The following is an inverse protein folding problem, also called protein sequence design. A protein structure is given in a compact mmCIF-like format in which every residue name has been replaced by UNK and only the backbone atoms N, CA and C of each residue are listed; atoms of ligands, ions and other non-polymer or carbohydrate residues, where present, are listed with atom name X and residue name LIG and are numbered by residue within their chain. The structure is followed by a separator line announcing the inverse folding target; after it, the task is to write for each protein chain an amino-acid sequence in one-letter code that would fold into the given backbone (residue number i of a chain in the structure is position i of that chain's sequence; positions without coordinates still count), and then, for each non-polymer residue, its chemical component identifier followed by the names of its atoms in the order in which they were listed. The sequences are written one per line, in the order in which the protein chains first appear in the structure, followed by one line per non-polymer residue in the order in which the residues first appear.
data_IF_583413926848
#
_entry.id   IF_583413926848
#
_cell.length_a   1.000
_cell.length_b   1.000
_cell.length_c   1.000
_cell.angle_alpha   90.00
_cell.angle_beta   90.00
_cell.angle_gamma   90.00
#
_symmetry.space_group_name_H-M   'P 1'
#
loop_
_entity.id
_entity.type
_entity.pdbx_description
1 polymer ?
#
# COMPACT_ATOMS: atom_id res chain seq x y z
N UNK A 1 -16.48 6.02 -33.67
CA UNK A 1 -16.99 6.46 -32.13
C UNK A 1 -17.22 7.52 -32.13
N UNK A 2 -18.11 8.27 -31.19
CA UNK A 2 -17.68 9.63 -30.82
C UNK A 2 -18.38 9.93 -29.60
N UNK A 3 -18.22 10.58 -28.97
CA UNK A 3 -18.63 11.35 -27.57
C UNK A 3 -18.23 12.99 -26.85
N UNK A 4 -19.13 13.31 -25.85
CA UNK A 4 -18.65 14.55 -25.28
C UNK A 4 -18.20 14.11 -23.50
N UNK A 5 -17.18 14.33 -23.10
CA UNK A 5 -17.13 14.55 -21.74
C UNK A 5 -15.91 15.82 -21.23
N UNK A 6 -16.14 15.98 -20.02
CA UNK A 6 -15.75 16.51 -19.44
C UNK A 6 -14.22 16.55 -19.13
N UNK A 7 -13.06 17.72 -19.05
CA UNK A 7 -12.00 17.52 -19.36
C UNK A 7 -11.34 17.35 -18.08
N UNK A 8 -11.99 17.53 -17.14
CA UNK A 8 -10.95 17.61 -15.90
C UNK A 8 -11.74 16.16 -15.21
N UNK A 9 -12.95 15.58 -15.53
CA UNK A 9 -13.41 14.27 -15.14
C UNK A 9 -12.78 13.53 -15.84
N UNK A 10 -12.38 12.94 -17.16
CA UNK A 10 -11.94 12.42 -17.74
C UNK A 10 -10.67 12.16 -17.76
N UNK A 11 -10.07 13.41 -17.45
CA UNK A 11 -8.49 13.20 -17.18
C UNK A 11 -8.31 12.53 -15.42
N UNK A 12 -9.33 12.87 -14.94
CA UNK A 12 -9.15 12.26 -13.35
C UNK A 12 -9.92 10.74 -13.31
N UNK A 13 -10.08 10.47 -14.37
CA UNK A 13 -10.54 8.47 -14.41
C UNK A 13 -8.93 7.86 -15.01
N UNK A 14 -8.18 9.47 -15.82
CA UNK A 14 -6.97 8.16 -17.08
C UNK A 14 -6.26 8.28 -15.74
N UNK A 15 -5.96 8.81 -14.91
CA UNK A 15 -5.03 9.20 -13.87
C UNK A 15 -5.19 8.08 -13.05
N UNK A 16 -6.22 8.04 -13.04
CA UNK A 16 -6.53 6.89 -11.83
C UNK A 16 -5.89 5.28 -12.22
N UNK A 17 -6.49 5.21 -13.40
CA UNK A 17 -6.07 4.14 -13.91
C UNK A 17 -5.22 3.64 -14.54
N UNK A 18 -3.96 4.90 -14.81
CA UNK A 18 -2.64 5.16 -15.52
C UNK A 18 -1.55 4.51 -14.36
N UNK A 19 -2.04 4.57 -12.86
CA UNK A 19 -1.24 3.73 -11.71
C UNK A 19 -1.00 2.59 -12.04
N UNK A 20 -1.68 1.98 -12.84
CA UNK A 20 -1.24 0.59 -12.91
C UNK A 20 0.05 -0.23 -14.22
N UNK A 21 0.01 1.01 -14.91
CA UNK A 21 1.36 1.57 -16.01
C UNK A 21 2.30 1.54 -15.45
N UNK A 22 3.35 -0.09 -16.12
CA UNK A 22 4.79 0.28 -15.33
C UNK A 22 5.30 1.40 -16.17
N UNK A 23 6.49 2.02 -15.34
CA UNK A 23 7.41 2.97 -16.15
C UNK A 23 8.55 2.64 -17.08
N UNK A 24 8.33 1.61 -16.82
CA UNK A 24 9.75 0.85 -17.98
C UNK A 24 9.29 -0.57 -18.28
N UNK A 25 9.61 -0.58 -19.37
CA UNK A 25 10.26 -2.28 -20.23
C UNK A 25 8.43 -3.10 -20.24
N UNK A 26 7.24 -2.63 -20.35
CA UNK A 26 6.67 -3.51 -20.57
C UNK A 26 6.85 -4.79 -21.59
N UNK A 27 6.33 -6.04 -22.03
CA UNK A 27 6.84 -6.88 -23.26
C UNK A 27 5.48 -6.69 -23.90
N UNK A 28 4.56 -6.14 -24.07
CA UNK A 28 3.53 -5.86 -25.21
C UNK A 28 3.49 -4.55 -24.84
N UNK A 29 4.28 -3.54 -25.73
CA UNK A 29 4.00 -2.16 -25.99
C UNK A 29 2.35 -1.34 -25.81
N UNK A 30 1.44 -2.48 -26.39
CA UNK A 30 0.03 -2.14 -26.24
C UNK A 30 -0.32 -1.65 -24.52
N UNK A 31 0.10 -2.62 -23.55
CA UNK A 31 0.36 -1.89 -21.99
C UNK A 31 0.80 -0.61 -21.77
N UNK A 32 1.51 0.26 -22.88
CA UNK A 32 1.80 1.50 -22.66
C UNK A 32 0.65 1.68 -23.14
N UNK A 33 -0.73 1.66 -22.59
CA UNK A 33 -1.87 2.11 -23.64
C UNK A 33 -3.31 1.98 -22.73
N UNK A 34 -3.94 3.02 -22.46
CA UNK A 34 -5.40 3.11 -21.63
C UNK A 34 -6.15 2.69 -22.80
N UNK A 35 -6.99 1.34 -22.93
CA UNK A 35 -8.11 0.85 -23.31
C UNK A 35 -9.29 1.63 -23.10
N UNK A 36 -10.14 2.30 -24.09
CA UNK A 36 -11.05 3.17 -24.16
C UNK A 36 -12.26 2.32 -24.96
N UNK A 37 -13.23 1.52 -23.91
CA UNK A 37 -14.33 0.75 -24.87
C UNK A 37 -15.58 1.51 -24.57
N UNK A 38 -16.10 1.83 -25.29
CA UNK A 38 -17.64 2.63 -25.42
C UNK A 38 -18.53 1.45 -25.92
N UNK A 39 -19.35 1.84 -24.96
CA UNK A 39 -20.75 0.68 -25.14
C UNK A 39 -22.19 1.63 -24.98
N UNK A 40 -22.50 2.27 -25.78
CA UNK A 40 -24.20 2.94 -25.30
C UNK A 40 -23.77 4.02 -24.98
N UNK A 41 -23.79 5.09 -23.56
CA UNK A 41 -23.28 5.85 -23.07
C UNK A 41 -22.40 5.99 -22.33
N UNK A 42 -22.02 4.54 -21.95
CA UNK A 42 -20.72 4.21 -20.76
C UNK A 42 -19.42 3.91 -21.34
N UNK A 43 -18.74 5.00 -21.41
CA UNK A 43 -17.01 4.26 -21.83
C UNK A 43 -16.28 3.86 -20.82
N UNK A 44 -15.85 2.72 -21.01
CA UNK A 44 -15.12 1.70 -19.89
C UNK A 44 -13.86 2.02 -20.17
N UNK A 45 -12.44 2.69 -19.07
CA UNK A 45 -11.19 2.45 -19.13
C UNK A 45 -10.85 1.69 -18.54
N UNK A 46 -9.60 0.96 -19.15
CA UNK A 46 -8.40 0.05 -18.61
C UNK A 46 -7.27 0.08 -19.07
N UNK A 47 -6.27 0.04 -18.06
CA UNK A 47 -5.03 -0.36 -18.06
C UNK A 47 -4.67 -1.24 -16.92
N UNK A 48 -3.45 -2.39 -17.60
CA UNK A 48 -2.93 -2.84 -16.83
C UNK A 48 -1.23 -3.66 -17.32
N UNK A 49 -0.78 -3.87 -16.37
CA UNK A 49 0.70 -4.87 -16.52
C UNK A 49 0.84 -5.89 -16.21
N UNK A 50 -0.25 -6.59 -17.10
CA UNK A 50 0.15 -8.32 -16.96
C UNK A 50 -0.38 -9.29 -15.75
N UNK A 51 0.29 -8.76 -15.03
CA UNK A 51 0.19 -9.08 -13.37
C UNK A 51 -1.46 -8.11 -12.48
N UNK A 52 -1.89 -6.96 -13.26
CA UNK A 52 -2.97 -6.15 -12.40
C UNK A 52 -3.49 -5.86 -13.85
N UNK A 53 -4.63 -5.85 -13.12
CA UNK A 53 -5.41 -4.76 -14.28
C UNK A 53 -6.65 -3.92 -13.43
N UNK A 54 -6.55 -2.65 -14.12
CA UNK A 54 -7.67 -1.60 -13.42
C UNK A 54 -8.52 -1.54 -14.42
N UNK A 55 -10.14 -0.76 -13.95
CA UNK A 55 -10.77 -0.55 -15.07
C UNK A 55 -12.05 -0.12 -14.22
N UNK A 56 -12.33 1.16 -14.73
CA UNK A 56 -13.16 2.08 -14.38
C UNK A 56 -14.14 2.65 -15.51
N UNK A 57 -15.49 2.83 -15.22
CA UNK A 57 -16.53 3.12 -16.10
C UNK A 57 -16.80 4.63 -15.47
N UNK A 58 -17.45 5.00 -16.92
CA UNK A 58 -18.13 6.58 -16.21
C UNK A 58 -19.08 7.29 -17.45
N UNK A 59 -20.21 7.92 -17.19
CA UNK A 59 -21.11 7.88 -18.15
C UNK A 59 -20.58 9.41 -19.25
N UNK A 60 -20.85 9.12 -20.55
CA UNK A 60 -20.69 10.18 -21.52
C UNK A 60 -21.79 10.58 -22.53
N UNK A 61 -21.66 11.91 -22.52
CA UNK A 61 -22.87 12.55 -23.65
C UNK A 61 -22.32 12.42 -24.76
N UNK A 62 -23.41 12.50 -25.81
CA UNK A 62 -23.96 12.35 -27.22
C UNK A 62 -23.05 11.23 -27.68
N UNK A 63 -23.17 10.13 -26.87
CA UNK A 63 -22.76 9.12 -28.06
C UNK A 63 -22.90 8.25 -28.80
N UNK A 64 -22.56 8.20 -29.74
CA UNK A 64 -22.55 7.41 -31.02
C UNK A 64 -21.50 6.30 -31.74
N UNK A 65 -21.67 5.28 -31.33
CA UNK A 65 -21.14 4.11 -32.50
C UNK A 65 -20.86 3.23 -31.29
N UNK A 66 -19.98 2.23 -31.38
CA UNK A 66 -19.41 1.40 -30.36
C UNK A 66 -18.05 0.80 -30.65
N UNK A 67 -17.02 0.60 -29.62
CA UNK A 67 -16.04 0.18 -30.08
C UNK A 67 -14.86 -0.18 -29.15
N UNK A 68 -13.85 -0.67 -29.34
CA UNK A 68 -12.14 -0.91 -28.49
C UNK A 68 -10.98 -0.21 -29.32
N UNK A 69 -10.74 1.09 -28.80
CA UNK A 69 -9.02 1.33 -28.80
C UNK A 69 -8.26 1.67 -27.50
N UNK A 70 -7.03 1.50 -28.06
CA UNK A 70 -5.93 1.93 -27.07
C UNK A 70 -5.21 2.81 -27.78
N UNK A 71 -4.98 3.82 -26.43
CA UNK A 71 -3.99 5.33 -26.84
C UNK A 71 -2.80 5.30 -25.53
N UNK A 72 -1.95 5.71 -26.54
CA UNK A 72 -0.42 5.72 -24.82
C UNK A 72 -0.92 7.01 -23.92
N UNK A 73 -0.79 6.12 -22.93
CA UNK A 73 -0.93 7.14 -21.66
C UNK A 73 -0.70 8.22 -21.07
N UNK A 74 0.48 8.13 -21.70
CA UNK A 74 1.49 9.99 -21.31
C UNK A 74 0.99 10.43 -22.56
N UNK A 75 0.89 10.37 -23.81
CA UNK A 75 0.71 11.02 -24.24
C UNK A 75 -0.67 11.54 -24.23
N UNK A 76 -1.68 11.36 -23.86
CA UNK A 76 -2.81 11.39 -23.62
C UNK A 76 -3.28 11.97 -22.04
N UNK A 77 -2.65 11.51 -21.14
CA UNK A 77 -2.25 12.75 -20.00
C UNK A 77 -1.51 13.83 -19.94
N UNK A 78 -0.45 13.65 -21.05
CA UNK A 78 -0.07 14.88 -21.32
C UNK A 78 -0.60 15.94 -21.71
N UNK A 79 -1.55 15.73 -22.57
CA UNK A 79 -2.73 16.10 -23.41
C UNK A 79 -3.33 17.03 -22.71
N UNK A 80 -4.33 15.97 -21.69
CA UNK A 80 -5.56 16.34 -21.14
C UNK A 80 -4.92 17.23 -19.71
N UNK A 81 -3.80 17.24 -19.39
CA UNK A 81 -3.29 18.19 -18.17
C UNK A 81 -3.19 19.34 -18.38
N UNK A 82 -3.11 19.59 -19.82
CA UNK A 82 -3.02 21.20 -20.19
C UNK A 82 -4.35 21.76 -20.40
N UNK A 83 -5.60 20.94 -20.26
CA UNK A 83 -6.98 21.70 -20.88
C UNK A 83 -7.58 21.90 -19.36
N UNK A 84 -8.23 23.76 -19.57
CA UNK A 84 -9.04 23.97 -17.60
C UNK A 84 -10.36 23.13 -18.15
N UNK A 85 -10.67 23.05 -17.11
CA UNK A 85 -12.50 22.52 -17.05
C UNK A 85 -12.97 22.78 -18.69
N UNK A 86 -13.60 22.46 -19.41
CA UNK A 86 -14.30 22.24 -20.57
C UNK A 86 -14.92 20.96 -21.12
N UNK A 87 -16.11 20.91 -22.04
CA UNK A 87 -16.45 19.63 -22.55
C UNK A 87 -15.10 19.58 -23.86
N UNK A 88 -15.05 18.07 -24.09
CA UNK A 88 -14.30 17.97 -24.88
C UNK A 88 -15.41 16.76 -26.00
N UNK A 89 -15.10 16.74 -27.38
CA UNK A 89 -15.50 15.86 -27.98
C UNK A 89 -14.45 15.46 -28.63
N UNK A 90 -14.46 13.78 -28.01
CA UNK A 90 -13.46 13.00 -28.78
C UNK A 90 -14.26 12.04 -30.01
N UNK A 91 -13.80 12.00 -31.38
CA UNK A 91 -13.90 11.53 -32.68
C UNK A 91 -13.15 9.97 -32.64
N UNK A 92 -13.33 8.91 -32.70
CA UNK A 92 -12.68 7.36 -33.21
C UNK A 92 -12.65 7.23 -34.57
N UNK A 93 -11.82 7.07 -35.41
CA UNK A 93 -11.89 6.27 -36.18
C UNK A 93 -11.12 4.94 -36.06
N UNK A 94 -12.33 3.93 -36.25
CA UNK A 94 -12.17 2.28 -35.76
C UNK A 94 -11.01 1.62 -36.80
N UNK A 95 -11.41 1.91 -37.98
CA UNK A 95 -10.44 1.85 -39.10
C UNK A 95 -8.61 1.54 -39.23
N UNK A 96 -8.63 3.30 -39.00
CA UNK A 96 -7.05 3.62 -38.27
C UNK A 96 -6.64 4.04 -37.35
N UNK A 97 -7.58 4.07 -36.46
CA UNK A 97 -7.71 4.11 -34.79
C UNK A 97 -6.91 5.15 -34.34
N UNK A 98 -7.28 6.47 -35.48
CA UNK A 98 -7.60 7.69 -35.66
C UNK A 98 -8.30 8.63 -34.07
N UNK A 99 -7.75 9.59 -33.54
CA UNK A 99 -8.00 10.34 -32.31
C UNK A 99 -7.96 11.57 -32.61
N UNK A 100 -9.29 12.40 -32.79
CA UNK A 100 -9.36 13.42 -32.86
C UNK A 100 -10.05 14.01 -31.62
N UNK A 101 -9.65 14.93 -30.75
CA UNK A 101 -10.15 15.51 -29.39
C UNK A 101 -10.62 16.76 -30.01
N UNK A 102 -11.81 17.28 -30.15
CA UNK A 102 -11.99 18.82 -30.23
C UNK A 102 -12.32 19.74 -28.91
N UNK A 103 -11.71 20.90 -28.66
CA UNK A 103 -12.13 21.57 -27.38
C UNK A 103 -12.64 22.98 -28.18
N UNK A 104 -12.85 24.05 -27.25
CA UNK A 104 -13.54 25.54 -28.14
C UNK A 104 -12.50 25.87 -28.90
N UNK A 105 -11.48 26.23 -28.55
CA UNK A 105 -10.34 26.81 -29.64
C UNK A 105 -9.04 25.90 -30.44
N UNK A 106 -9.15 24.54 -30.55
CA UNK A 106 -8.76 23.34 -31.48
C UNK A 106 -8.49 22.06 -31.12
N UNK A 107 -8.43 21.24 -32.33
CA UNK A 107 -8.07 20.01 -32.52
C UNK A 107 -6.90 19.47 -32.21
N UNK A 108 -6.83 18.31 -31.67
CA UNK A 108 -5.68 17.81 -31.03
C UNK A 108 -5.58 15.94 -31.63
N UNK A 109 -4.93 15.35 -32.31
CA UNK A 109 -4.91 14.23 -33.03
C UNK A 109 -3.74 13.58 -32.93
N UNK A 110 -4.20 12.04 -32.96
CA UNK A 110 -3.09 11.09 -32.54
C UNK A 110 -3.88 9.81 -33.15
N UNK A 111 -2.55 9.30 -33.33
CA UNK A 111 -3.34 7.61 -33.80
C UNK A 111 -3.29 6.60 -32.51
N UNK A 112 -4.30 5.93 -32.12
CA UNK A 112 -3.95 4.54 -31.32
C UNK A 112 -3.61 3.20 -31.57
N UNK A 113 -4.28 1.72 -31.20
CA UNK A 113 -3.64 0.50 -31.51
C UNK A 113 -5.35 0.01 -31.62
N UNK A 114 -5.64 -1.22 -32.10
CA UNK A 114 -6.11 -1.81 -32.04
C UNK A 114 -6.55 -2.35 -30.64
N UNK A 115 -8.03 -1.75 -30.07
CA UNK A 115 -8.34 -2.22 -28.51
C UNK A 115 -8.84 -3.88 -28.04
N UNK A 116 -8.56 -5.01 -29.40
CA UNK A 116 -8.91 -6.02 -29.38
C UNK A 116 -8.22 -6.72 -29.19
N UNK A 117 -6.78 -5.73 -28.88
CA UNK A 117 -5.49 -7.14 -29.03
C UNK A 117 -5.24 -6.63 -27.05
N UNK A 118 -6.01 -5.77 -26.72
CA UNK A 118 -5.42 -5.67 -25.35
C UNK A 118 -5.80 -6.39 -23.91
N UNK A 119 -5.27 -7.40 -23.24
CA UNK A 119 -5.82 -8.32 -22.86
C UNK A 119 -6.99 -8.12 -21.88
N UNK A 120 -7.40 -9.29 -22.16
CA UNK A 120 -8.94 -9.06 -21.31
C UNK A 120 -8.57 -9.38 -19.63
N UNK A 121 -9.68 -8.83 -18.94
CA UNK A 121 -9.78 -8.80 -17.59
C UNK A 121 -9.83 -10.39 -17.22
N UNK A 122 -9.27 -11.09 -16.32
CA UNK A 122 -9.22 -12.36 -15.61
C UNK A 122 -10.33 -12.79 -14.80
N UNK A 123 -11.27 -13.72 -15.58
CA UNK A 123 -12.40 -13.86 -14.36
C UNK A 123 -11.78 -14.44 -13.28
N UNK A 124 -12.37 -14.48 -12.04
CA UNK A 124 -12.27 -14.76 -10.79
C UNK A 124 -13.59 -15.90 -10.56
N UNK A 125 -13.01 -17.08 -10.37
CA UNK A 125 -13.57 -18.43 -10.04
C UNK A 125 -12.94 -18.49 -8.73
N UNK A 126 -13.77 -17.80 -7.94
CA UNK A 126 -13.85 -17.95 -6.43
C UNK A 126 -15.02 -18.09 -5.80
N UNK A 127 -14.83 -19.40 -4.50
CA UNK A 127 -16.25 -19.31 -3.70
C UNK A 127 -15.97 -18.01 -2.21
N UNK A 128 -14.78 -17.74 -1.95
CA UNK A 128 -13.97 -17.05 -0.93
C UNK A 128 -14.67 -15.10 -1.40
N UNK A 129 -15.67 -14.98 -0.82
CA UNK A 129 -15.75 -13.08 -0.85
C UNK A 129 -15.59 -12.38 0.49
N UNK A 130 -15.35 -11.18 0.54
CA UNK A 130 -15.48 -10.65 1.89
C UNK A 130 -16.04 -9.03 1.27
N UNK A 131 -16.34 -8.23 2.45
CA UNK A 131 -16.87 -6.42 2.41
C UNK A 131 -16.30 -6.17 3.22
N UNK A 132 -15.63 -4.72 3.11
CA UNK A 132 -14.88 -4.20 3.88
C UNK A 132 -15.04 -2.38 3.45
N UNK A 133 -15.13 -1.68 4.25
CA UNK A 133 -15.02 -0.37 4.09
C UNK A 133 -13.78 -0.04 3.68
N UNK A 134 -13.41 1.14 2.47
CA UNK A 134 -12.43 1.85 2.00
C UNK A 134 -11.67 2.22 2.55
N UNK A 135 -12.08 3.30 3.41
CA UNK A 135 -11.62 3.88 4.74
C UNK A 135 -11.31 2.83 5.39
N UNK A 136 -11.55 1.28 6.42
CA UNK A 136 -10.17 0.48 6.97
C UNK A 136 -9.58 -0.59 6.17
N UNK A 137 -9.93 -0.63 4.76
CA UNK A 137 -8.96 -1.52 3.94
C UNK A 137 -7.76 -0.58 3.66
N UNK A 138 -8.33 1.19 3.12
CA UNK A 138 -6.91 2.09 3.09
C UNK A 138 -6.17 2.09 4.57
N UNK A 139 -6.46 2.16 5.88
CA UNK A 139 -5.75 2.21 6.81
C UNK A 139 -5.17 1.21 7.20
N UNK A 140 -5.57 -0.06 7.17
CA UNK A 140 -5.05 -1.39 6.37
C UNK A 140 -3.62 -1.05 5.65
N UNK A 141 -3.75 -1.55 5.17
CA UNK A 141 -2.61 -1.55 3.89
C UNK A 141 -1.80 -0.25 4.50
N UNK A 142 -1.76 1.49 4.69
CA UNK A 142 -1.39 2.09 5.54
C UNK A 142 -0.36 1.67 6.56
N UNK A 143 -0.96 1.10 7.51
CA UNK A 143 -0.16 0.79 8.45
C UNK A 143 0.67 -0.49 8.58
N UNK A 144 0.27 -1.30 7.10
CA UNK A 144 0.99 -2.65 6.97
C UNK A 144 2.13 -2.42 5.79
N UNK A 145 1.50 -1.97 4.91
CA UNK A 145 2.41 -2.41 3.45
C UNK A 145 3.96 -1.98 3.52
N UNK A 146 4.67 -0.81 4.23
CA UNK A 146 5.52 -0.28 4.80
C UNK A 146 6.75 -1.43 4.89
N UNK A 147 6.09 -2.09 5.64
CA UNK A 147 6.78 -3.52 6.45
C UNK A 147 7.01 -4.98 5.37
N UNK A 148 6.36 -4.55 4.05
CA UNK A 148 6.28 -5.67 3.56
C UNK A 148 8.14 -5.98 2.91
N UNK A 149 8.36 -7.12 2.38
CA UNK A 149 9.92 -7.19 2.10
C UNK A 149 10.20 -6.88 0.64
N UNK A 150 11.30 -6.50 0.33
CA UNK A 150 11.63 -6.62 -1.12
C UNK A 150 13.21 -7.96 -0.96
N UNK A 151 12.51 -9.10 -1.06
CA UNK A 151 13.65 -10.41 -1.15
C UNK A 151 13.33 -11.55 -2.36
N UNK A 152 14.21 -11.70 -2.83
CA UNK A 152 14.18 -12.19 -4.23
C UNK A 152 13.77 -13.90 -3.62
N UNK A 153 14.09 -14.09 -2.78
CA UNK A 153 14.54 -15.96 -2.26
C UNK A 153 12.54 -15.94 -1.07
N UNK A 154 12.79 -14.61 -0.64
CA UNK A 154 11.55 -15.17 0.04
C UNK A 154 10.00 -14.61 -0.32
N UNK A 155 9.87 -14.72 -1.48
CA UNK A 155 8.73 -13.78 -2.23
C UNK A 155 7.57 -13.78 -1.87
N UNK A 156 6.81 -14.54 -0.63
CA UNK A 156 5.75 -15.09 0.49
C UNK A 156 6.01 -13.72 1.08
N UNK A 157 6.73 -12.86 1.60
CA UNK A 157 7.09 -11.99 2.68
C UNK A 157 6.91 -10.26 1.60
N UNK A 158 7.02 -9.98 -0.40
CA UNK A 158 6.82 -9.24 -0.78
C UNK A 158 5.54 -8.67 -1.00
N UNK A 159 4.71 -9.01 0.32
CA UNK A 159 3.42 -8.89 -0.04
C UNK A 159 2.71 -8.74 1.52
N UNK A 160 1.14 -8.04 1.27
CA UNK A 160 0.38 -8.36 2.57
C UNK A 160 -0.49 -9.47 2.62
N UNK A 161 -0.27 -9.84 3.96
CA UNK A 161 -0.57 -11.42 3.82
C UNK A 161 -1.96 -11.17 4.05
N UNK A 162 -3.33 -11.01 3.76
CA UNK A 162 -4.18 -10.92 4.36
C UNK A 162 -4.77 -12.48 5.33
N UNK A 163 -5.62 -12.37 6.69
CA UNK A 163 -5.51 -13.40 7.11
C UNK A 163 -6.81 -13.16 7.88
N UNK A 164 -7.96 -13.77 7.20
CA UNK A 164 -9.48 -13.77 7.09
C UNK A 164 -10.57 -14.92 7.99
N UNK A 165 -11.22 -14.24 9.03
CA UNK A 165 -11.87 -15.66 10.18
C UNK A 165 -12.90 -14.66 9.94
N UNK A 166 -14.24 -15.82 10.44
CA UNK A 166 -15.50 -15.25 11.14
C UNK A 166 -15.41 -14.12 12.16
N UNK A 167 -14.20 -13.97 13.34
CA UNK A 167 -14.28 -13.03 13.83
C UNK A 167 -13.91 -11.97 13.41
N UNK A 168 -12.94 -11.67 12.43
CA UNK A 168 -12.03 -10.74 12.27
C UNK A 168 -11.00 -10.95 11.04
N UNK A 169 -10.56 -9.84 10.65
CA UNK A 169 -10.20 -9.41 9.42
C UNK A 169 -8.34 -8.45 9.93
N UNK A 170 -7.28 -9.57 8.81
CA UNK A 170 -6.32 -9.31 10.01
C UNK A 170 -5.17 -9.09 8.60
N UNK A 171 -4.59 -7.98 8.97
CA UNK A 171 -3.34 -7.94 7.76
C UNK A 171 -1.79 -8.02 8.23
N UNK A 172 -1.35 -8.49 7.48
CA UNK A 172 0.00 -8.75 8.12
C UNK A 172 1.03 -8.37 7.22
N UNK A 173 2.34 -7.49 7.63
CA UNK A 173 3.19 -7.82 6.77
C UNK A 173 5.05 -7.86 7.45
N UNK A 174 5.84 -8.15 7.28
CA UNK A 174 7.35 -8.52 7.50
C UNK A 174 8.24 -8.90 6.21
N UNK A 175 9.02 -8.36 6.37
CA UNK A 175 10.90 -8.65 6.15
C UNK A 175 11.82 -9.05 6.67
N UNK A 176 11.13 -10.03 7.65
CA UNK A 176 12.01 -10.98 8.93
C UNK A 176 13.00 -10.42 9.98
N UNK A 177 12.99 -8.73 9.95
CA UNK A 177 13.47 -8.08 11.16
C UNK A 177 12.60 -7.43 11.74
N UNK A 178 11.41 -7.02 11.39
CA UNK A 178 10.44 -5.98 12.01
C UNK A 178 8.81 -6.89 11.05
N UNK A 179 7.94 -6.35 11.98
CA UNK A 179 6.42 -7.46 11.99
C UNK A 179 5.41 -6.50 11.95
N UNK A 180 4.22 -6.41 10.89
CA UNK A 180 3.04 -4.93 11.61
C UNK A 180 1.95 -6.08 11.34
N UNK A 181 1.45 -6.08 12.46
CA UNK A 181 -0.28 -7.07 12.66
C UNK A 181 -1.27 -5.90 12.65
N UNK A 182 -1.98 -5.83 12.16
CA UNK A 182 -2.95 -4.77 12.05
C UNK A 182 -4.74 -5.85 11.77
N UNK A 183 -5.47 -5.87 12.80
CA UNK A 183 -6.50 -6.34 13.04
C UNK A 183 -7.54 -5.09 13.02
N UNK A 184 -8.78 -6.08 11.97
CA UNK A 184 -10.11 -5.21 12.34
C UNK A 184 -11.57 -6.64 12.19
N UNK A 185 -12.43 -6.25 13.64
CA UNK A 185 -13.44 -6.46 13.91
C UNK A 185 -14.34 -6.50 12.89
N UNK A 186 -14.59 -5.74 12.43
CA UNK A 186 -15.73 -5.43 11.11
C UNK A 186 -16.06 -6.00 10.14
N UNK A 187 -14.49 -6.72 9.70
CA UNK A 187 -14.80 -7.14 8.32
C UNK A 187 -14.60 -8.89 8.40
N UNK A 188 -15.03 -9.50 8.07
CA UNK A 188 -14.91 -10.83 8.37
C UNK A 188 -15.48 -11.96 7.66
N UNK A 189 -15.09 -13.12 7.17
CA UNK A 189 -15.50 -14.12 5.85
C UNK A 189 -16.26 -15.41 7.10
N UNK A 190 -17.00 -16.44 6.28
CA UNK A 190 -18.14 -17.09 6.92
C UNK A 190 -17.31 -18.58 7.46
N UNK A 191 -16.06 -18.98 6.63
CA UNK A 191 -15.05 -19.75 6.87
C UNK A 191 -13.55 -19.05 6.77
N UNK A 192 -12.38 -19.72 7.56
CA UNK A 192 -11.07 -19.02 7.59
C UNK A 192 -10.50 -19.45 6.55
N UNK A 193 -9.89 -18.14 5.64
CA UNK A 193 -9.47 -18.01 4.11
C UNK A 193 -8.21 -16.90 4.41
N UNK A 194 -7.21 -17.02 3.26
CA UNK A 194 -6.17 -15.93 3.10
C UNK A 194 -5.83 -16.35 1.91
N UNK A 195 -5.20 -15.31 1.19
CA UNK A 195 -4.08 -14.87 0.65
C UNK A 195 -3.24 -13.67 0.77
N UNK A 196 -1.85 -13.32 -0.25
CA UNK A 196 -1.11 -13.37 -0.33
C UNK A 196 -0.98 -11.95 -1.20
N UNK A 197 -1.32 -10.51 -1.09
CA UNK A 197 -1.55 -9.42 -1.82
C UNK A 197 -0.34 -8.80 -1.98
N UNK A 198 0.73 -8.85 -3.75
CA UNK A 198 1.59 -8.40 -3.91
C UNK A 198 1.86 -6.96 -3.56
N UNK A 199 3.49 -6.55 -2.90
CA UNK A 199 3.61 -4.57 -3.19
C UNK A 199 2.38 -3.73 -4.16
N UNK A 200 2.59 -4.03 -4.96
CA UNK A 200 2.00 -3.34 -6.67
C UNK A 200 0.98 -3.18 -6.03
N UNK A 201 0.04 -3.86 -6.65
CA UNK A 201 -1.36 -3.79 -6.47
C UNK A 201 -1.94 -3.59 -4.89
N UNK A 202 -1.27 -3.83 -3.93
CA UNK A 202 -1.67 -2.89 -2.22
C UNK A 202 -1.29 -1.32 -2.61
N UNK A 203 0.31 -1.16 -3.16
CA UNK A 203 0.11 0.61 -3.36
C UNK A 203 -1.14 0.78 -4.32
N UNK A 204 -1.14 0.62 -5.48
CA UNK A 204 -2.40 0.95 -6.62
C UNK A 204 -3.89 0.59 -5.43
N UNK A 205 -4.36 0.04 -4.75
CA UNK A 205 -5.38 0.23 -4.15
C UNK A 205 -5.39 1.54 -3.18
N UNK A 206 -3.85 1.57 -2.41
CA UNK A 206 -3.59 2.65 -1.56
C UNK A 206 -3.86 3.91 -2.00
N UNK A 207 -3.89 3.80 -3.56
CA UNK A 207 -3.51 5.27 -4.10
C UNK A 207 -5.47 5.60 -4.90
N UNK A 208 -5.77 4.73 -4.76
CA UNK A 208 -7.09 4.85 -5.33
C UNK A 208 -8.52 4.85 -4.53
N UNK A 209 -8.20 3.99 -3.30
CA UNK A 209 -9.16 4.08 -2.20
C UNK A 209 -9.00 5.49 -1.88
N UNK A 210 -10.56 5.83 -1.00
CA UNK A 210 -11.10 7.18 -0.65
C UNK A 210 -11.02 6.74 0.94
N UNK A 211 -11.39 7.87 1.35
CA UNK A 211 -11.36 7.70 2.93
C UNK A 211 -12.92 8.23 3.30
N UNK A 212 -13.77 7.21 2.60
CA UNK A 212 -15.51 7.10 2.68
C UNK A 212 -15.67 5.84 3.38
N UNK A 213 -17.18 5.24 3.83
CA UNK A 213 -17.46 4.25 4.33
C UNK A 213 -18.08 3.56 3.34
N UNK A 214 -17.57 3.73 1.58
CA UNK A 214 -18.00 2.68 0.79
C UNK A 214 -17.92 1.52 0.86
N UNK A 215 -18.43 0.11 0.60
CA UNK A 215 -17.75 -0.86 0.47
C UNK A 215 -17.20 -1.25 -0.33
N UNK A 216 -16.03 -1.97 -0.36
CA UNK A 216 -14.73 -2.39 -1.57
C UNK A 216 -15.52 -4.17 -1.24
N UNK A 217 -15.87 -4.47 -1.93
CA UNK A 217 -16.60 -5.82 -2.32
C UNK A 217 -15.31 -6.91 -2.92
N UNK A 218 -14.51 -7.40 -1.64
CA UNK A 218 -13.24 -8.48 -2.69
C UNK A 218 -13.75 -10.18 -2.49
N UNK A 219 -13.73 -10.27 -4.01
CA UNK A 219 -13.51 -11.72 -4.43
C UNK A 219 -12.05 -12.44 -4.68
N UNK A 220 -11.91 -13.67 -3.92
CA UNK A 220 -10.28 -14.06 -4.28
C UNK A 220 -11.05 -15.57 -4.50
N UNK A 221 -9.44 -16.10 -5.09
CA UNK A 221 -9.09 -17.87 -5.33
C UNK A 221 -8.31 -17.76 -4.91
N UNK A 222 -7.29 -18.82 -6.11
CA UNK A 222 -6.10 -19.21 -5.74
C UNK A 222 -4.68 -18.58 -6.31
N UNK A 223 -5.39 -18.14 -7.27
CA UNK A 223 -4.32 -17.28 -8.14
C UNK A 223 -4.30 -15.55 -8.26
N UNK A 224 -5.94 -15.48 -8.12
CA UNK A 224 -5.97 -14.02 -8.48
C UNK A 224 -7.07 -13.39 -7.40
N UNK A 225 -7.34 -12.23 -6.89
CA UNK A 225 -7.97 -11.39 -6.08
C UNK A 225 -8.55 -10.29 -7.22
N UNK A 226 -9.68 -9.76 -6.89
CA UNK A 226 -10.72 -8.82 -7.12
C UNK A 226 -11.12 -7.82 -6.14
N UNK A 227 -10.72 -6.92 -6.51
CA UNK A 227 -11.28 -5.29 -5.82
C UNK A 227 -12.11 -4.48 -6.23
N UNK A 228 -13.87 -4.05 -5.60
CA UNK A 228 -14.95 -3.68 -6.54
C UNK A 228 -15.17 -2.72 -5.98
N UNK A 229 -15.02 -1.84 -6.05
CA UNK A 229 -15.54 -0.32 -5.39
C UNK A 229 -16.42 0.85 -6.20
N UNK A 230 -17.02 1.83 -5.88
CA UNK A 230 -17.87 1.73 -6.84
C UNK A 230 -17.75 2.06 -8.41
N UNK A 231 -17.37 2.39 -9.37
CA UNK A 231 -17.47 1.99 -10.55
C UNK A 231 -15.78 1.50 -10.88
N UNK A 232 -15.10 1.23 -10.21
CA UNK A 232 -13.81 1.05 -10.46
C UNK A 232 -13.83 -0.76 -9.90
N UNK A 233 -12.76 -1.52 -10.42
CA UNK A 233 -12.84 -2.87 -10.29
C UNK A 233 -11.34 -3.06 -10.73
N UNK A 234 -10.41 -3.23 -9.89
CA UNK A 234 -8.77 -4.11 -9.96
C UNK A 234 -9.04 -5.60 -9.82
N UNK A 235 -8.36 -6.00 -10.69
CA UNK A 235 -8.01 -7.95 -10.53
C UNK A 235 -6.54 -8.29 -10.34
N UNK A 236 -6.07 -8.68 -9.47
CA UNK A 236 -4.70 -8.85 -9.28
C UNK A 236 -4.10 -10.39 -8.86
N UNK A 237 -3.16 -10.41 -9.88
CA UNK A 237 -2.29 -12.28 -9.35
C UNK A 237 -2.07 -11.89 -8.09
N UNK A 238 -2.02 -13.06 -7.41
CA UNK A 238 -1.66 -13.43 -5.80
C UNK A 238 -0.34 -13.85 -6.00
N UNK A 239 0.62 -13.76 -4.90
CA UNK A 239 1.66 -14.63 -4.58
C UNK A 239 1.02 -16.11 -3.91
N UNK A 240 2.00 -16.75 -4.83
CA UNK A 240 1.82 -17.94 -4.43
C UNK A 240 2.68 -18.86 -3.11
N UNK A 241 2.00 -19.02 -2.37
CA UNK A 241 2.54 -19.77 -1.13
C UNK A 241 2.68 -19.75 0.30
N UNK A 242 3.03 -20.61 0.86
CA UNK A 242 2.44 -20.68 2.25
C UNK A 242 3.31 -19.07 3.23
N UNK A 243 2.22 -18.40 4.23
CA UNK A 243 3.05 -17.01 4.48
C UNK A 243 3.68 -17.29 5.83
N UNK A 244 4.57 -16.79 6.64
CA UNK A 244 5.26 -17.35 7.74
C UNK A 244 4.17 -17.63 9.02
N UNK A 245 4.54 -18.18 10.07
CA UNK A 245 3.50 -18.40 11.07
C UNK A 245 3.58 -17.42 11.76
N UNK A 246 3.40 -15.93 11.81
CA UNK A 246 3.47 -14.74 12.12
C UNK A 246 3.60 -14.59 13.54
N UNK A 247 2.19 -15.25 14.29
CA UNK A 247 1.46 -15.61 15.17
C UNK A 247 3.06 -16.07 17.04
N UNK A 248 3.78 -17.14 15.86
CA UNK A 248 4.54 -17.83 16.49
C UNK A 248 5.90 -16.84 17.08
N UNK A 249 5.99 -15.93 15.92
CA UNK A 249 7.16 -15.24 16.62
C UNK A 249 6.97 -13.53 17.55
N UNK A 250 5.54 -13.50 17.57
CA UNK A 250 5.18 -12.83 18.51
C UNK A 250 5.16 -12.79 19.58
N UNK A 251 5.94 -12.01 20.83
CA UNK A 251 6.24 -12.43 22.57
C UNK A 251 4.80 -12.25 22.81
N UNK A 252 4.43 -13.05 23.88
CA UNK A 252 3.46 -13.39 24.61
C UNK A 252 3.51 -12.58 25.87
N UNK A 253 5.24 -12.71 26.53
CA UNK A 253 5.58 -11.99 28.22
C UNK A 253 6.14 -11.47 27.85
N UNK A 254 6.53 -10.43 27.01
CA UNK A 254 7.31 -8.64 27.64
C UNK A 254 6.65 -8.01 28.68
N UNK A 255 7.83 -8.71 29.87
CA UNK A 255 7.16 -7.83 31.38
C UNK A 255 7.72 -6.64 31.38
N UNK A 256 8.52 -6.29 30.23
CA UNK A 256 9.22 -4.39 30.75
C UNK A 256 8.54 -3.44 29.64
N UNK A 257 7.50 -2.92 30.51
CA UNK A 257 6.42 -1.62 29.51
C UNK A 257 6.85 -0.77 29.89
N UNK A 258 7.60 0.46 28.45
CA UNK A 258 7.75 1.52 28.82
C UNK A 258 6.47 2.59 28.07
N UNK A 259 6.28 3.32 28.73
CA UNK A 259 5.55 4.21 28.32
C UNK A 259 6.18 5.49 27.75
N UNK A 260 6.28 6.28 26.91
CA UNK A 260 6.77 7.64 25.89
C UNK A 260 6.17 8.29 25.13
N UNK A 261 6.35 9.95 25.00
CA UNK A 261 5.74 10.10 24.32
C UNK A 261 6.19 9.99 22.31
N UNK A 262 5.58 9.55 21.67
CA UNK A 262 6.03 8.99 20.27
C UNK A 262 6.98 10.31 19.75
N UNK A 263 6.67 11.30 19.82
CA UNK A 263 7.67 12.74 19.08
C UNK A 263 8.65 12.96 19.63
N UNK A 264 8.51 12.90 20.80
CA UNK A 264 9.90 13.24 21.71
C UNK A 264 10.71 11.91 21.05
N UNK A 265 10.21 10.08 21.38
CA UNK A 265 11.36 9.26 20.84
C UNK A 265 11.59 9.39 19.21
N UNK A 266 10.73 9.62 18.46
CA UNK A 266 11.02 9.71 16.91
C UNK A 266 11.81 11.13 17.05
N UNK A 267 11.86 12.01 17.24
CA UNK A 267 13.25 12.98 16.88
C UNK A 267 14.07 12.59 17.69
N UNK A 268 14.75 12.09 19.07
CA UNK A 268 15.16 12.33 19.39
C UNK A 268 16.72 10.37 18.95
N UNK A 269 15.54 9.95 18.41
CA UNK A 269 16.27 8.33 17.43
C UNK A 269 16.74 9.17 16.14
N UNK A 270 15.98 10.09 15.55
CA UNK A 270 16.80 10.79 14.62
C UNK A 270 17.97 11.22 14.86
N UNK A 271 17.98 12.21 15.55
CA UNK A 271 19.64 13.05 16.01
C UNK A 271 20.55 12.19 16.31
N UNK A 272 20.16 11.11 17.13
CA UNK A 272 21.09 10.06 17.51
C UNK A 272 21.66 9.39 16.42
N UNK A 273 20.60 8.80 15.60
CA UNK A 273 21.10 7.91 14.50
C UNK A 273 21.91 8.98 13.85
N UNK A 274 22.04 9.72 13.19
CA UNK A 274 23.31 10.43 12.65
C UNK A 274 24.60 9.98 12.59
N UNK A 275 25.28 9.71 13.98
CA UNK A 275 26.04 9.09 15.10
C UNK A 275 26.27 7.76 14.66
N UNK A 276 25.53 7.30 14.59
CA UNK A 276 25.42 5.56 14.50
C UNK A 276 26.44 5.02 13.40
N UNK A 277 27.19 4.25 13.59
CA UNK A 277 27.68 3.39 12.38
C UNK A 277 27.09 2.81 11.31
N UNK A 278 27.75 3.81 9.96
CA UNK A 278 26.51 3.60 8.76
C UNK A 278 26.13 1.79 8.59
N UNK A 279 27.41 1.33 8.80
CA UNK A 279 26.65 -0.21 8.38
C UNK A 279 25.12 -1.10 9.09
N UNK A 280 25.40 -0.69 10.54
CA UNK A 280 24.47 -1.11 11.61
C UNK A 280 23.14 -0.28 11.69
N UNK A 281 23.62 0.80 11.47
CA UNK A 281 22.86 1.77 12.43
C UNK A 281 21.99 1.52 13.43
N UNK A 282 22.94 1.05 14.43
CA UNK A 282 22.69 0.64 15.66
C UNK A 282 22.13 1.81 16.84
N UNK A 283 21.23 1.84 17.35
CA UNK A 283 20.77 2.63 18.77
C UNK A 283 20.58 1.70 19.52
N UNK A 284 21.42 1.79 20.55
CA UNK A 284 21.07 1.51 22.15
C UNK A 284 20.31 2.66 23.04
N UNK A 285 19.97 1.56 23.35
CA UNK A 285 18.25 2.01 24.29
C UNK A 285 18.46 1.48 25.56
N UNK A 286 18.97 2.14 26.56
CA UNK A 286 19.07 2.17 28.16
C UNK A 286 18.15 2.16 28.57
N UNK A 287 17.32 1.39 29.45
CA UNK A 287 16.45 1.58 30.17
C UNK A 287 16.45 1.93 32.25
N UNK A 288 15.87 3.21 32.68
CA UNK A 288 16.46 2.86 34.03
C UNK A 288 15.27 3.79 34.18
N UNK A 289 14.85 3.62 35.93
CA UNK A 289 13.94 4.14 36.15
C UNK A 289 13.00 5.34 35.78
N UNK A 290 11.88 5.68 35.27
CA UNK A 290 11.41 6.86 34.99
C UNK A 290 12.37 7.31 33.80
N UNK A 291 13.37 6.47 33.14
CA UNK A 291 14.62 7.33 32.28
C UNK A 291 14.57 6.41 30.80
N UNK A 292 14.71 6.62 29.50
CA UNK A 292 15.12 6.24 28.80
C UNK A 292 16.27 6.78 27.55
N UNK A 293 17.45 6.42 28.00
CA UNK A 293 18.64 6.60 27.34
C UNK A 293 19.01 6.16 25.89
N UNK A 294 19.52 6.69 24.92
CA UNK A 294 18.82 6.48 23.44
C UNK A 294 21.10 6.90 23.36
N UNK A 295 21.29 5.92 22.73
CA UNK A 295 23.09 6.18 22.57
C UNK A 295 23.17 5.48 21.35
N UNK A 296 24.25 6.46 20.16
CA UNK A 296 25.24 5.61 19.31
C UNK A 296 26.39 5.90 18.86
N UNK A 297 27.11 5.27 18.44
CA UNK A 297 28.57 5.69 18.21
C UNK A 297 29.08 5.51 16.58
N UNK A 298 29.65 5.93 16.39
CA UNK A 298 30.88 4.93 15.59
C UNK A 298 32.18 5.20 15.66
N UNK A 299 33.00 4.31 16.01
CA UNK A 299 34.42 3.73 16.39
C UNK A 299 35.40 4.29 15.27
N UNK A 300 34.78 3.76 13.86
CA UNK A 300 35.40 3.97 12.73
C UNK A 300 36.02 5.73 12.66
N UNK A 301 34.93 7.04 12.57
CA UNK A 301 35.03 7.88 12.66
C UNK A 301 35.36 9.09 14.35
N UNK A 302 35.14 8.07 15.37
CA UNK A 302 35.37 8.89 16.82
C UNK A 302 33.82 9.80 16.76
N UNK A 303 32.57 9.18 16.54
CA UNK A 303 31.41 10.18 16.89
C UNK A 303 30.69 9.49 18.06
N UNK A 304 30.19 10.18 18.74
CA UNK A 304 29.13 9.21 19.50
C UNK A 304 28.00 10.79 19.88
N UNK A 305 26.63 10.09 20.11
CA UNK A 305 25.50 10.72 20.22
C UNK A 305 25.18 9.99 22.02
N UNK A 306 24.46 10.85 22.54
CA UNK A 306 23.79 10.28 23.55
C UNK A 306 22.65 11.14 24.33
N UNK A 307 21.07 10.75 24.18
CA UNK A 307 20.11 11.57 24.99
C UNK A 307 19.39 11.19 25.12
N UNK A 308 18.87 11.65 26.70
CA UNK A 308 17.80 11.09 27.86
C UNK A 308 16.92 11.38 27.89
N UNK A 309 15.29 10.46 27.81
CA UNK A 309 14.37 11.40 27.58
C UNK A 309 13.58 10.61 29.11
N UNK A 310 12.71 11.39 29.64
CA UNK A 310 11.80 11.08 30.33
C UNK A 310 10.45 9.94 29.48
N UNK A 311 10.09 9.01 30.48
CA UNK A 311 9.07 7.67 30.25
C UNK A 311 8.67 7.35 31.33
N UNK A 312 7.86 6.48 31.16
CA UNK A 312 6.97 6.13 32.40
C UNK A 312 7.50 4.30 32.59
N UNK A 313 8.58 4.21 33.33
CA UNK A 313 9.59 2.92 33.71
C UNK A 313 9.82 2.44 34.79
N UNK A 314 9.61 1.39 35.03
CA UNK A 314 9.27 0.77 36.71
C UNK A 314 10.41 -0.81 36.52
N UNK A 315 10.52 -0.84 35.53
CA UNK A 315 10.85 -2.67 34.99
C UNK A 315 12.71 -2.05 35.91
N UNK A 316 13.48 -3.37 36.10
CA UNK A 316 15.15 -3.59 36.49
C UNK A 316 15.94 -2.65 35.23
N UNK A 317 16.81 -2.29 35.60
CA UNK A 317 17.10 -1.46 34.21
C UNK A 317 18.44 -2.50 33.27
N UNK A 318 18.01 -2.28 32.26
CA UNK A 318 18.49 -3.04 31.05
C UNK A 318 18.68 -1.88 29.27
N UNK A 319 19.14 -2.68 28.65
CA UNK A 319 19.94 -2.65 27.35
C UNK A 319 19.67 -3.15 26.42
N UNK A 320 18.83 -2.92 25.22
CA UNK A 320 18.66 -3.06 24.11
C UNK A 320 18.74 -2.18 22.66
N UNK A 321 19.38 -3.10 21.89
CA UNK A 321 19.69 -2.49 20.68
C UNK A 321 18.47 -2.65 19.18
N UNK A 322 18.54 -1.51 18.73
CA UNK A 322 17.81 -1.59 17.51
C UNK A 322 18.29 -0.96 16.14
N UNK A 323 17.53 -1.26 15.15
CA UNK A 323 18.01 -0.33 13.94
C UNK A 323 17.09 0.80 13.65
N UNK A 324 17.84 1.68 13.85
CA UNK A 324 17.47 3.16 14.02
C UNK A 324 16.53 3.38 12.74
N UNK A 325 16.63 3.06 11.46
CA UNK A 325 15.56 3.35 10.04
C UNK A 325 14.28 2.61 11.02
N UNK A 326 14.38 1.54 10.96
CA UNK A 326 13.25 0.50 11.28
C UNK A 326 12.33 0.86 12.35
N UNK A 327 13.46 1.44 13.54
CA UNK A 327 12.59 1.95 14.79
C UNK A 327 11.60 3.37 14.48
N UNK A 328 12.60 3.91 13.77
CA UNK A 328 11.54 5.27 13.27
C UNK A 328 10.50 5.26 12.39
N UNK A 329 10.89 4.18 11.69
CA UNK A 329 9.48 4.13 10.46
C UNK A 329 8.14 3.53 10.88
N UNK A 330 8.65 2.53 12.05
CA UNK A 330 7.57 1.79 12.81
C UNK A 330 6.89 3.33 13.69
N UNK A 331 7.30 3.74 14.68
CA UNK A 331 6.74 5.00 14.90
C UNK A 331 6.09 6.05 14.33
N UNK A 332 6.64 5.96 13.34
CA UNK A 332 6.09 7.42 12.38
C UNK A 332 4.44 6.42 11.81
N UNK A 333 4.05 5.30 11.52
CA UNK A 333 2.88 4.87 11.53
C UNK A 333 2.02 4.04 12.67
N UNK A 334 2.65 4.81 13.56
CA UNK A 334 1.59 4.78 15.01
C UNK A 334 1.19 6.52 14.81
N UNK A 335 -0.65 6.58 15.68
CA UNK A 335 -1.11 7.88 15.48
C UNK A 335 -1.30 8.17 16.54
N UNK A 336 -1.17 7.36 17.76
CA UNK A 336 -1.62 7.70 19.17
C UNK A 336 -0.17 8.63 20.07
N UNK A 337 -0.56 9.58 20.25
CA UNK A 337 0.43 10.67 21.13
C UNK A 337 2.00 9.99 21.87
N UNK A 338 1.23 9.07 22.59
CA UNK A 338 2.39 8.01 23.66
C UNK A 338 2.29 6.61 22.98
N UNK A 339 3.61 5.63 23.20
CA UNK A 339 3.41 4.58 22.16
C UNK A 339 3.82 3.59 23.88
N UNK A 340 3.98 2.34 23.44
CA UNK A 340 4.18 1.22 24.47
C UNK A 340 5.10 0.57 24.16
N UNK A 341 6.33 0.81 24.78
CA UNK A 341 7.60 -0.85 24.45
C UNK A 341 7.34 -1.62 25.32
N UNK A 342 7.10 -2.82 24.63
CA UNK A 342 6.75 -4.47 25.35
C UNK A 342 8.37 -4.58 25.34
N UNK A 343 9.39 -4.31 26.08
CA UNK A 343 10.39 -5.50 26.38
C UNK A 343 10.86 -6.89 27.02
N UNK A 344 11.59 -7.79 26.60
CA UNK A 344 11.54 -8.74 27.54
C UNK A 344 13.26 -8.32 28.49
N UNK A 345 13.79 -9.18 26.94
CA UNK A 345 15.55 -9.08 27.24
C UNK A 345 16.12 -8.51 25.91
N UNK A 346 17.55 -8.28 25.97
CA UNK A 346 18.46 -7.76 24.81
C UNK A 346 17.93 -8.60 23.34
N UNK A 347 17.72 -9.85 23.67
CA UNK A 347 17.82 -11.06 22.52
C UNK A 347 16.49 -11.21 21.93
N UNK A 348 15.64 -10.96 22.61
CA UNK A 348 13.88 -10.87 22.04
C UNK A 348 13.36 -9.85 21.65
N UNK A 349 12.34 -10.23 20.42
CA UNK A 349 11.67 -9.18 19.51
C UNK A 349 11.09 -7.69 21.07
N UNK A 350 11.01 -6.57 21.03
CA UNK A 350 10.30 -5.69 21.65
C UNK A 350 8.69 -5.59 20.34
N UNK A 351 7.67 -5.31 21.49
CA UNK A 351 6.77 -4.83 21.33
C UNK A 351 6.54 -3.11 20.71
N UNK A 352 6.31 -3.07 19.90
CA UNK A 352 5.83 -1.52 19.75
C UNK A 352 4.15 -1.23 19.29
N UNK A 353 3.51 -0.68 20.61
CA UNK A 353 2.15 -0.50 20.52
C UNK A 353 1.82 1.03 20.66
N UNK A 354 0.50 1.23 20.03
CA UNK A 354 -0.08 2.58 20.55
C UNK A 354 -0.60 2.62 21.90
N UNK A 355 -1.08 3.75 22.26
CA UNK A 355 -1.42 3.50 23.95
C UNK A 355 -3.12 3.57 23.47
N UNK A 356 -3.08 3.62 22.74
CA UNK A 356 -4.85 3.80 21.89
C UNK A 356 -5.21 3.17 20.45
N UNK A 357 -5.85 2.00 20.40
CA UNK A 357 -6.73 2.09 19.51
C UNK A 357 -7.86 2.65 18.62
N UNK A 358 -8.36 2.72 17.66
CA UNK A 358 -9.46 3.06 16.90
C UNK A 358 -10.33 1.84 17.73
N UNK A 359 -11.67 1.98 17.57
CA UNK A 359 -12.75 1.34 17.45
C UNK A 359 -12.76 0.02 16.82
N UNK A 360 -12.62 -1.30 16.99
CA UNK A 360 -12.48 -2.59 16.55
C UNK A 360 -11.47 -2.31 15.68
N UNK A 361 -10.36 -1.83 15.93
CA UNK A 361 -8.89 -1.98 15.63
C UNK A 361 -7.93 -2.67 16.90
N UNK A 362 -6.83 -3.08 16.20
CA UNK A 362 -5.84 -3.24 17.09
C UNK A 362 -4.18 -3.27 16.17
N UNK A 363 -3.33 -2.20 16.66
CA UNK A 363 -2.12 -2.38 16.12
C UNK A 363 -0.92 -3.21 16.83
N UNK A 364 -0.31 -4.09 16.14
CA UNK A 364 0.36 -4.50 16.70
C UNK A 364 2.17 -4.40 15.85
N UNK A 365 3.29 -3.75 16.43
CA UNK A 365 4.38 -3.91 15.39
C UNK A 365 5.16 -4.33 16.72
N UNK A 366 6.13 -5.16 15.98
CA UNK A 366 7.48 -6.18 16.04
C UNK A 366 8.18 -5.56 15.64
N UNK A 367 10.00 -5.87 16.57
CA UNK A 367 11.36 -4.90 16.08
C UNK A 367 12.29 -5.96 16.37
N UNK A 368 12.41 -6.78 15.50
CA UNK A 368 14.17 -8.03 15.96
C UNK A 368 15.18 -6.79 16.89
N UNK A 369 15.88 -6.66 17.77
CA UNK A 369 16.82 -6.40 18.47
C UNK A 369 17.89 -6.90 17.34
N UNK A 370 19.12 -5.84 17.58
CA UNK A 370 20.30 -5.99 17.02
C UNK A 370 21.40 -6.60 18.35
N UNK A 371 22.13 -7.06 18.41
CA UNK A 371 22.89 -7.58 19.43
C UNK A 371 23.84 -6.51 19.85
N UNK A 372 23.85 -6.22 21.32
CA UNK A 372 24.90 -5.26 21.37
C UNK A 372 26.39 -6.44 21.41
N UNK A 373 27.18 -5.41 20.88
CA UNK A 373 28.84 -5.82 21.31
C UNK A 373 29.13 -5.41 22.87
N UNK A 374 29.46 -5.47 23.39
CA UNK A 374 30.22 -5.47 24.48
C UNK A 374 31.08 -4.97 24.73
#
# INVERSE_FOLDING_TARGET
MKFNVSSTTLFAQLQSVSRVIASKNNKLPILDSILFDLQGQTLTLSASDEETTIRTSMEVENAEGAGKVAFDAKLLLGTLREFPEQPLTFTIDEQNFGLNITSANGTYSFIGANGNEFPEMPEIAGDNHFEIAESTLLNAINKTLFCAADDELRQVMNGLFFDLTPEQFTLVATDAHRLVRYTNATAHTEAPASFILPKKPALLLKNVLDKNDEQVNVVFGQKNARFTFGTTTIVCRLIDGRYPNYNGVIPQNNQNKVIIDRQMLINACKRVAVFAHTGTSLLKLTLSANQLNISAQDISFYTSAEETLSCSYEGAPMSIGFKAPFLIELLNNIDSNEVMLELADPARAGLILPMENAENENLLMLLMPLLLQD
#
